data_IF_553590963826
#
_entry.id   IF_553590963826
#
_cell.length_a   1.000
_cell.length_b   1.000
_cell.length_c   1.000
_cell.angle_alpha   90.00
_cell.angle_beta   90.00
_cell.angle_gamma   90.00
#
_symmetry.space_group_name_H-M   'P 1'
#
loop_
_entity.id
_entity.type
_entity.pdbx_description
1 polymer ?
#
# COMPACT_ATOMS: atom_id res chain seq x y z
N UNK A 1 35.14 -40.22 -4.05
CA UNK A 1 34.58 -38.96 -3.15
C UNK A 1 34.17 -38.06 -4.26
N UNK A 2 33.05 -37.84 -5.17
CA UNK A 2 32.92 -36.87 -6.16
C UNK A 2 32.52 -35.67 -4.82
N UNK A 3 33.52 -34.49 -5.05
CA UNK A 3 33.10 -33.09 -4.18
C UNK A 3 32.35 -32.50 -5.03
N UNK A 4 31.05 -32.37 -4.63
CA UNK A 4 29.81 -31.22 -5.11
C UNK A 4 30.14 -29.81 -4.99
N UNK A 5 30.99 -29.80 -6.33
CA UNK A 5 31.49 -28.13 -6.53
C UNK A 5 30.02 -27.37 -6.38
N UNK A 6 29.99 -26.75 -5.53
CA UNK A 6 28.63 -26.00 -5.07
C UNK A 6 29.20 -24.53 -5.72
N UNK A 7 28.82 -24.33 -6.95
CA UNK A 7 29.50 -23.37 -7.95
C UNK A 7 28.56 -23.05 -8.60
N UNK A 8 27.21 -22.34 -7.92
CA UNK A 8 26.32 -21.56 -8.85
C UNK A 8 24.49 -21.99 -8.11
N UNK A 9 24.75 -21.74 -6.49
CA UNK A 9 23.32 -21.53 -5.85
C UNK A 9 23.15 -19.95 -6.86
N UNK A 10 21.72 -19.88 -7.55
CA UNK A 10 21.36 -18.39 -7.97
C UNK A 10 21.10 -17.87 -6.44
N UNK A 11 22.16 -16.45 -6.16
CA UNK A 11 21.50 -15.50 -5.30
C UNK A 11 20.32 -15.46 -5.22
N UNK A 12 18.93 -16.13 -4.08
CA UNK A 12 17.96 -15.70 -3.91
C UNK A 12 17.76 -14.59 -3.22
N UNK A 13 19.02 -13.36 -3.05
CA UNK A 13 18.77 -12.34 -2.68
C UNK A 13 17.89 -11.23 -3.94
N UNK A 14 16.91 -10.99 -3.89
CA UNK A 14 16.65 -10.24 -4.85
C UNK A 14 17.48 -8.80 -4.52
N UNK A 15 17.90 -8.13 -6.31
CA UNK A 15 18.83 -7.24 -6.36
C UNK A 15 17.66 -5.79 -6.13
N UNK A 16 18.45 -4.92 -5.64
CA UNK A 16 17.64 -3.39 -5.41
C UNK A 16 16.62 -3.08 -6.07
N UNK A 17 16.50 -3.40 -7.10
CA UNK A 17 15.82 -2.89 -8.06
C UNK A 17 14.09 -3.87 -7.68
N UNK A 18 14.72 -4.93 -7.76
CA UNK A 18 13.59 -6.00 -7.75
C UNK A 18 12.94 -5.67 -6.51
N UNK A 19 13.61 -5.45 -5.11
CA UNK A 19 13.39 -5.13 -3.98
C UNK A 19 12.36 -3.71 -3.93
N UNK A 20 12.82 -2.78 -4.63
CA UNK A 20 11.65 -1.95 -5.24
C UNK A 20 10.45 -1.78 -5.75
N UNK A 21 10.72 -2.54 -7.32
CA UNK A 21 9.51 -3.35 -7.63
C UNK A 21 8.45 -3.89 -6.87
N UNK A 22 8.64 -4.69 -5.73
CA UNK A 22 8.34 -5.35 -5.05
C UNK A 22 7.35 -4.75 -3.88
N UNK A 23 7.99 -3.81 -3.33
CA UNK A 23 7.37 -2.83 -2.55
C UNK A 23 6.48 -1.78 -3.19
N UNK A 24 6.86 -1.39 -4.59
CA UNK A 24 5.67 -0.61 -5.44
C UNK A 24 4.56 -1.20 -5.54
N UNK A 25 4.69 -2.56 -6.06
CA UNK A 25 3.31 -4.13 -5.36
C UNK A 25 2.35 -3.67 -3.87
N UNK A 26 3.35 -3.59 -2.95
CA UNK A 26 3.17 -3.74 -2.05
C UNK A 26 2.22 -2.43 -1.49
N UNK A 27 2.99 -1.43 -1.77
CA UNK A 27 2.30 -0.03 -1.53
C UNK A 27 0.25 0.33 -2.81
N UNK A 28 0.64 -0.80 -4.24
CA UNK A 28 -0.67 -0.46 -4.74
C UNK A 28 -1.49 -1.21 -3.84
N UNK A 29 -1.25 -2.76 -3.30
CA UNK A 29 -2.25 -3.52 -3.16
C UNK A 29 -2.71 -2.76 -1.19
N UNK A 30 -1.53 -2.39 -0.94
CA UNK A 30 -2.10 -1.51 0.50
C UNK A 30 -3.16 -0.39 0.10
N UNK A 31 -2.68 0.87 -0.47
CA UNK A 31 -3.65 1.29 -1.02
C UNK A 31 -5.10 1.00 -1.39
N UNK A 32 -5.35 -0.01 -2.46
CA UNK A 32 -6.80 -0.74 -2.87
C UNK A 32 -7.26 -1.07 -1.61
N UNK A 33 -6.31 -2.07 -0.89
CA UNK A 33 -6.94 -2.51 0.22
C UNK A 33 -7.53 -1.37 1.66
N UNK A 34 -7.00 -0.51 1.63
CA UNK A 34 -7.43 1.07 2.06
C UNK A 34 -8.82 1.60 1.84
N UNK A 35 -8.83 1.64 0.50
CA UNK A 35 -9.68 2.36 -0.41
C UNK A 35 -11.14 1.57 -0.68
N UNK A 36 -10.56 -0.11 -0.18
CA UNK A 36 -11.76 -0.95 -0.38
C UNK A 36 -12.52 -1.12 1.20
N UNK A 37 -11.69 -0.84 2.24
CA UNK A 37 -12.35 -0.77 3.73
C UNK A 37 -12.84 0.35 3.53
N UNK A 38 -12.64 1.68 3.57
CA UNK A 38 -13.32 2.60 3.26
C UNK A 38 -14.51 2.90 2.32
N UNK A 39 -15.27 2.30 1.18
CA UNK A 39 -16.05 2.21 0.67
C UNK A 39 -17.33 2.13 1.01
N UNK A 40 -17.30 1.83 1.91
CA UNK A 40 -18.87 1.75 2.86
C UNK A 40 -19.28 3.58 3.25
N UNK A 41 -18.33 4.12 3.44
CA UNK A 41 -18.43 5.07 3.49
C UNK A 41 -18.56 6.52 2.88
N UNK A 42 -19.03 6.07 1.43
CA UNK A 42 -19.16 6.55 0.08
C UNK A 42 -20.73 6.47 0.08
N UNK A 43 -21.27 5.09 0.46
CA UNK A 43 -22.64 5.24 -0.08
C UNK A 43 -23.59 6.08 1.02
N UNK A 44 -25.05 6.75 0.74
CA UNK A 44 -25.46 7.53 1.38
C UNK A 44 -26.31 7.26 2.67
N UNK A 45 -26.73 5.45 2.24
CA UNK A 45 -27.23 4.73 3.51
C UNK A 45 -26.11 4.79 4.51
N UNK A 46 -24.76 5.13 4.35
CA UNK A 46 -23.89 4.99 5.65
C UNK A 46 -23.57 5.71 6.66
N UNK A 47 -23.76 5.25 8.23
CA UNK A 47 -24.20 5.51 9.42
C UNK A 47 -23.54 6.87 9.75
N UNK A 48 -22.58 7.82 8.76
CA UNK A 48 -21.66 8.90 9.22
C UNK A 48 -22.73 10.13 9.02
N UNK A 49 -22.00 11.18 9.74
CA UNK A 49 -22.61 12.13 9.74
C UNK A 49 -21.85 13.27 8.51
N UNK A 50 -22.53 14.05 8.16
CA UNK A 50 -21.74 15.12 6.92
C UNK A 50 -19.86 15.15 7.10
N UNK A 51 -19.61 15.93 8.19
CA UNK A 51 -18.57 15.74 8.86
C UNK A 51 -17.48 14.78 8.89
N UNK A 52 -18.11 13.28 8.97
CA UNK A 52 -17.37 12.16 8.96
C UNK A 52 -17.08 11.53 7.31
N UNK A 53 -18.20 11.77 7.01
CA UNK A 53 -18.03 11.84 5.45
C UNK A 53 -17.38 12.64 4.68
N UNK A 54 -17.24 13.99 5.13
CA UNK A 54 -15.90 15.04 4.61
C UNK A 54 -14.30 14.12 5.15
N UNK A 55 -14.44 14.12 6.02
CA UNK A 55 -13.06 13.32 6.50
C UNK A 55 -12.93 11.99 5.73
N UNK A 56 -14.12 11.17 5.17
CA UNK A 56 -13.88 9.94 4.56
C UNK A 56 -12.84 10.03 3.13
N UNK A 57 -13.94 11.59 2.89
CA UNK A 57 -13.47 11.77 1.60
C UNK A 57 -12.07 12.37 1.60
N UNK A 58 -11.73 13.30 2.46
CA UNK A 58 -10.33 13.45 2.63
C UNK A 58 -9.14 12.52 2.69
N UNK A 59 -9.27 11.58 3.41
CA UNK A 59 -8.59 10.34 3.59
C UNK A 59 -8.59 9.51 1.99
N UNK A 60 -9.58 9.48 1.60
CA UNK A 60 -9.26 8.74 0.18
C UNK A 60 -8.69 9.64 -0.56
N UNK A 61 -8.74 10.87 -0.40
CA UNK A 61 -8.02 11.62 -1.68
C UNK A 61 -6.13 11.32 -1.30
N UNK A 62 -6.32 11.50 0.05
CA UNK A 62 -4.72 11.11 0.46
C UNK A 62 -4.18 9.73 0.24
N UNK A 63 -4.80 8.89 0.18
CA UNK A 63 -4.63 7.77 -0.25
C UNK A 63 -4.28 7.87 -1.73
N UNK A 64 -4.98 8.08 -2.39
CA UNK A 64 -4.92 8.46 -4.27
C UNK A 64 -3.50 9.23 -4.62
N UNK A 65 -3.10 10.46 -3.75
CA UNK A 65 -2.18 11.05 -3.56
C UNK A 65 -0.77 10.41 -3.19
N UNK A 66 -0.73 9.32 -2.50
CA UNK A 66 0.13 8.27 -2.15
C UNK A 66 1.18 7.86 -3.64
N UNK A 67 2.05 8.30 -3.75
CA UNK A 67 2.95 7.57 -4.72
C UNK A 67 3.04 6.70 -5.24
N UNK A 68 3.25 5.81 -6.55
CA UNK A 68 2.77 4.86 -6.81
C UNK A 68 3.89 3.97 -7.43
N UNK A 69 4.92 4.90 -7.97
CA UNK A 69 6.33 4.45 -9.00
C UNK A 69 6.95 5.53 -8.91
N UNK A 70 7.09 6.40 -8.26
CA UNK A 70 7.98 7.95 -7.85
C UNK A 70 8.78 8.10 -6.90
N UNK A 71 10.07 8.14 -6.84
CA UNK A 71 11.15 8.13 -5.40
C UNK A 71 11.10 7.04 -4.81
N UNK A 72 11.74 7.01 -3.63
CA UNK A 72 11.91 5.90 -2.54
C UNK A 72 10.37 5.33 -2.49
N UNK A 73 9.98 4.17 -2.61
CA UNK A 73 8.69 3.30 -2.27
C UNK A 73 8.99 3.14 -0.66
N UNK A 74 10.28 3.12 -0.11
CA UNK A 74 9.99 2.68 0.94
C UNK A 74 10.07 3.97 2.18
N UNK A 75 9.91 5.04 1.77
CA UNK A 75 9.60 6.10 2.48
C UNK A 75 8.51 7.00 2.23
N UNK A 76 7.78 6.02 1.57
CA UNK A 76 6.22 6.40 1.62
C UNK A 76 5.39 6.47 2.61
N UNK A 77 4.94 7.77 2.89
CA UNK A 77 4.07 8.37 4.45
C UNK A 77 2.60 7.85 3.86
N UNK A 78 1.87 6.71 4.89
CA UNK A 78 0.50 7.04 4.94
C UNK A 78 -0.27 7.15 5.57
N UNK A 79 -1.22 8.11 5.19
CA UNK A 79 -1.84 8.79 6.26
C UNK A 79 -3.14 8.31 7.01
N UNK A 80 -3.26 8.82 7.80
CA UNK A 80 -3.59 7.78 9.58
C UNK A 80 -5.11 8.10 9.33
N UNK A 81 -5.79 6.03 9.34
CA UNK A 81 -7.11 6.20 9.12
C UNK A 81 -8.13 6.99 10.10
N UNK A 82 -9.11 7.56 10.06
CA UNK A 82 -10.09 8.59 10.73
C UNK A 82 -10.13 6.76 12.00
N UNK A 83 -10.67 7.62 13.09
CA UNK A 83 -11.05 6.50 14.17
C UNK A 83 -12.70 5.41 13.67
N UNK A 84 -13.23 6.37 12.90
CA UNK A 84 -15.18 6.19 12.63
C UNK A 84 -14.92 5.39 11.37
N UNK A 85 -13.67 5.28 10.78
CA UNK A 85 -13.53 4.02 9.80
C UNK A 85 -13.08 2.82 9.95
N UNK A 86 -14.06 1.88 10.31
CA UNK A 86 -13.55 0.52 10.48
C UNK A 86 -13.04 -0.25 9.57
#
# INVERSE_FOLDING_TARGET
MNEISMEGVPSLIPSKEGLELLEWSSIRVRRDRLLRETDHSQVQDSPLNDAQRAQAAAYRKLLRNVPQDVGDPFAVEWPEKPDFLK
#
